data_IF_487726095095
#
_entry.id   IF_487726095095
#
_cell.length_a   1.000
_cell.length_b   1.000
_cell.length_c   1.000
_cell.angle_alpha   90.00
_cell.angle_beta   90.00
_cell.angle_gamma   90.00
#
_symmetry.space_group_name_H-M   'P 1'
#
loop_
_entity.id
_entity.type
_entity.pdbx_description
1 polymer ?
#
# COMPACT_ATOMS: atom_id res chain seq x y z
N UNK A 1 -4.95 -25.67 25.66
CA UNK A 1 -6.63 -26.05 24.65
C UNK A 1 -6.92 -24.22 24.79
N UNK A 2 -6.58 -24.26 22.76
CA UNK A 2 -7.27 -22.96 22.46
C UNK A 2 -9.00 -23.08 22.52
N UNK A 3 -9.54 -22.19 23.55
CA UNK A 3 -11.27 -22.27 23.40
C UNK A 3 -11.34 -21.42 22.77
N UNK A 4 -12.82 -21.51 21.98
CA UNK A 4 -13.47 -20.52 21.41
C UNK A 4 -13.50 -18.73 22.21
N UNK A 5 -14.03 -19.28 23.15
CA UNK A 5 -13.99 -17.94 24.37
C UNK A 5 -12.37 -17.41 24.12
N UNK A 6 -11.13 -18.25 24.24
CA UNK A 6 -9.82 -17.61 24.52
C UNK A 6 -9.27 -16.94 23.05
N UNK A 7 -9.93 -17.26 21.55
CA UNK A 7 -9.94 -16.89 20.54
C UNK A 7 -10.42 -15.20 20.50
N UNK A 8 -11.76 -15.24 21.15
CA UNK A 8 -12.93 -14.25 20.85
C UNK A 8 -11.99 -13.07 21.60
N UNK A 9 -11.76 -13.30 22.64
CA UNK A 9 -10.72 -12.54 23.86
C UNK A 9 -9.90 -11.74 23.51
N UNK A 10 -8.39 -13.13 22.82
CA UNK A 10 -7.66 -12.13 22.26
C UNK A 10 -8.19 -11.39 20.78
N UNK A 11 -9.08 -11.61 19.85
CA UNK A 11 -9.08 -10.36 18.89
C UNK A 11 -9.99 -9.35 19.37
N UNK A 12 -10.55 -9.27 20.57
CA UNK A 12 -11.18 -7.80 21.47
C UNK A 12 -9.97 -7.14 21.92
N UNK A 13 -9.08 -7.82 22.58
CA UNK A 13 -7.76 -7.36 22.88
C UNK A 13 -6.71 -6.76 22.24
N UNK A 14 -6.60 -7.09 20.96
CA UNK A 14 -5.71 -6.94 19.95
C UNK A 14 -6.76 -5.18 18.99
N UNK A 15 -8.28 -5.89 18.77
CA UNK A 15 -9.00 -4.39 18.60
C UNK A 15 -8.51 -3.28 19.22
N UNK A 16 -8.23 -3.67 20.89
CA UNK A 16 -8.34 -2.73 21.82
C UNK A 16 -7.08 -1.96 21.41
N UNK A 17 -6.30 -2.57 21.52
CA UNK A 17 -4.80 -2.34 21.35
C UNK A 17 -4.51 -1.30 19.53
N UNK A 18 -4.92 -1.74 18.87
CA UNK A 18 -5.15 -1.07 17.75
C UNK A 18 -5.76 0.52 17.49
N UNK A 19 -7.06 0.58 18.43
CA UNK A 19 -7.31 1.41 18.54
C UNK A 19 -7.31 2.40 19.43
N UNK A 20 -6.68 2.28 20.46
CA UNK A 20 -5.76 2.89 21.49
C UNK A 20 -4.70 3.26 20.76
N UNK A 21 -4.73 3.27 19.68
CA UNK A 21 -3.55 4.31 18.84
C UNK A 21 -4.24 5.51 18.12
N UNK A 22 -4.39 6.39 19.31
CA UNK A 22 -5.19 7.77 18.41
C UNK A 22 -5.53 8.33 17.66
N UNK A 23 -6.59 8.60 16.79
CA UNK A 23 -6.20 8.24 15.32
C UNK A 23 -5.54 9.49 14.44
N UNK A 24 -5.02 10.71 15.44
CA UNK A 24 -4.12 11.63 15.26
C UNK A 24 -2.25 10.86 14.64
N UNK A 25 -2.14 10.01 15.33
CA UNK A 25 -1.27 9.13 15.00
C UNK A 25 -1.40 8.32 13.34
N UNK A 26 -2.58 8.31 12.85
CA UNK A 26 -2.71 7.18 12.07
C UNK A 26 -2.47 8.58 10.69
N UNK A 27 -3.38 10.05 11.35
CA UNK A 27 -3.21 11.04 10.27
C UNK A 27 -2.17 11.48 10.11
N UNK A 28 -0.84 11.51 11.24
CA UNK A 28 0.29 11.77 11.22
C UNK A 28 1.42 10.83 10.61
N UNK A 29 0.71 9.74 10.40
CA UNK A 29 1.50 8.46 9.60
C UNK A 29 1.43 8.52 8.23
N UNK A 30 -0.08 9.06 8.28
CA UNK A 30 -0.15 9.46 6.67
C UNK A 30 0.46 10.51 6.08
N UNK A 31 0.46 11.85 6.94
CA UNK A 31 1.22 12.85 6.64
C UNK A 31 2.38 12.85 6.29
N UNK A 32 3.40 11.96 7.17
CA UNK A 32 4.32 11.68 6.93
C UNK A 32 4.90 10.56 5.87
N UNK A 33 4.16 10.12 5.15
CA UNK A 33 3.88 9.46 3.60
C UNK A 33 4.53 10.03 2.88
N UNK A 34 5.59 9.65 1.66
CA UNK A 34 5.78 10.22 0.59
C UNK A 34 5.02 10.37 -0.36
N UNK A 35 3.77 10.27 0.28
CA UNK A 35 2.11 9.73 -1.00
C UNK A 35 1.52 10.99 -0.32
N UNK A 36 1.57 11.62 0.66
CA UNK A 36 0.87 12.42 1.73
C UNK A 36 0.22 13.21 1.08
N UNK A 37 0.84 13.78 0.28
CA UNK A 37 -0.04 15.25 -0.55
C UNK A 37 0.69 15.15 -2.25
N UNK A 38 -0.66 15.40 -2.76
CA UNK A 38 -0.47 16.09 -3.70
C UNK A 38 0.24 15.70 -5.16
N UNK A 39 1.46 14.97 -4.81
CA UNK A 39 1.39 14.14 -6.67
C UNK A 39 0.68 13.44 -7.09
N UNK A 40 -0.28 14.92 -7.74
CA UNK A 40 -1.32 14.25 -8.73
C UNK A 40 -0.68 13.50 -10.06
N UNK A 41 -0.84 11.94 -9.85
CA UNK A 41 -0.19 11.35 -10.47
C UNK A 41 -0.44 11.41 -12.09
N UNK A 42 -1.83 12.64 -12.45
CA UNK A 42 -2.16 12.80 -13.18
C UNK A 42 -1.59 14.64 -13.68
N UNK A 43 -0.82 15.29 -12.72
CA UNK A 43 -0.07 16.41 -13.43
C UNK A 43 1.63 15.90 -13.75
N UNK A 44 1.50 14.40 -13.58
CA UNK A 44 3.04 14.28 -14.52
C UNK A 44 2.78 13.75 -15.79
N UNK A 45 3.40 14.44 -16.41
CA UNK A 45 3.56 14.53 -18.24
C UNK A 45 3.18 13.02 -18.51
N UNK A 46 2.47 12.22 -19.08
CA UNK A 46 3.18 11.19 -19.83
C UNK A 46 4.00 10.84 -20.07
N UNK A 47 4.88 9.66 -19.10
CA UNK A 47 6.12 8.98 -19.82
C UNK A 47 6.08 8.82 -21.12
N UNK A 48 7.20 9.73 -21.53
CA UNK A 48 7.85 9.44 -22.66
C UNK A 48 7.49 8.29 -23.58
N UNK A 49 6.63 7.36 -24.69
CA UNK A 49 6.20 6.34 -25.29
C UNK A 49 7.95 5.68 -25.48
N UNK A 50 8.55 4.90 -25.29
CA UNK A 50 10.17 3.99 -25.32
C UNK A 50 9.71 3.74 -26.43
N UNK A 51 11.31 3.99 -27.20
CA UNK A 51 11.09 3.71 -28.85
C UNK A 51 10.45 2.22 -29.06
N UNK A 52 9.82 2.02 -29.65
CA UNK A 52 9.36 0.77 -30.19
C UNK A 52 10.14 -0.16 -30.92
N UNK A 53 11.17 -1.08 -30.52
CA UNK A 53 12.21 -2.11 -30.46
C UNK A 53 11.12 -2.81 -31.57
N UNK A 54 10.89 -3.26 -32.88
CA UNK A 54 10.75 -4.27 -33.78
C UNK A 54 11.78 -5.53 -32.87
N UNK A 55 10.84 -6.68 -32.49
CA UNK A 55 11.90 -7.50 -31.72
C UNK A 55 12.42 -8.50 -33.30
N UNK A 56 13.74 -8.36 -33.31
CA UNK A 56 13.90 -9.04 -34.59
C UNK A 56 14.15 -10.65 -34.43
N UNK A 57 13.14 -11.22 -35.18
CA UNK A 57 12.96 -12.71 -34.80
C UNK A 57 14.45 -13.34 -36.27
N UNK A 58 15.47 -13.50 -35.49
CA UNK A 58 16.46 -13.99 -36.32
C UNK A 58 15.55 -15.77 -36.46
N UNK A 59 14.52 -16.09 -37.06
CA UNK A 59 14.35 -17.58 -37.47
C UNK A 59 15.47 -18.24 -38.38
N UNK A 60 16.52 -18.79 -37.60
CA UNK A 60 17.48 -19.29 -39.05
C UNK A 60 16.59 -20.60 -39.41
N UNK A 61 16.63 -20.76 -40.69
CA UNK A 61 16.10 -22.10 -41.43
C UNK A 61 16.48 -23.54 -40.61
#
# INVERSE_FOLDING_TARGET
MCTIQSIKDAIRECYQSQYDMETADIDRIFQALPFSEHESLFDQPPMPKRPYRPRKNTNNS
#
